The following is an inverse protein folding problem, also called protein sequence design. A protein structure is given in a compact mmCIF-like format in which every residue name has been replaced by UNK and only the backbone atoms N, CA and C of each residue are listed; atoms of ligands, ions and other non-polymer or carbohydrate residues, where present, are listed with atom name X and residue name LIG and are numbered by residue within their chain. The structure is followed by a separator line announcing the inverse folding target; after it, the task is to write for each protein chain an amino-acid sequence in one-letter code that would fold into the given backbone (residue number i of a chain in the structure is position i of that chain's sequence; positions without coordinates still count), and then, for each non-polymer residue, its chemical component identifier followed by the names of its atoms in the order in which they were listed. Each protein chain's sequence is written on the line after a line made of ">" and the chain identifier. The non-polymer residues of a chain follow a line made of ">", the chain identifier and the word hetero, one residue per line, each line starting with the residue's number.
data_IF_179108808965
#
_entry.id   IF_179108808965
#
_cell.length_a   1.000
_cell.length_b   1.000
_cell.length_c   1.000
_cell.angle_alpha   90.00
_cell.angle_beta   90.00
_cell.angle_gamma   90.00
#
_symmetry.space_group_name_H-M   'P 1'
#
loop_
_entity.id
_entity.type
_entity.pdbx_description
1 polymer ?
#
# COMPACT_ATOMS: atom_id res chain seq x y z
N UNK A 1 33.87 -15.25 34.52
CA UNK A 1 34.15 -14.13 32.94
C UNK A 1 33.49 -14.81 32.06
N UNK A 2 31.93 -14.92 30.84
CA UNK A 2 31.08 -13.77 30.66
C UNK A 2 30.53 -14.73 30.50
N UNK A 3 29.03 -14.40 30.74
CA UNK A 3 28.27 -14.94 29.91
C UNK A 3 27.59 -13.98 28.80
N UNK A 4 27.96 -14.38 27.75
CA UNK A 4 27.22 -13.50 26.65
C UNK A 4 25.77 -13.35 26.98
N UNK A 5 25.53 -12.41 26.63
CA UNK A 5 24.29 -11.90 26.61
C UNK A 5 24.02 -11.82 24.72
N UNK A 6 22.42 -12.76 24.97
CA UNK A 6 21.91 -12.31 23.35
C UNK A 6 21.24 -10.82 22.93
N UNK A 7 21.95 -9.77 22.49
CA UNK A 7 21.20 -8.48 21.88
C UNK A 7 19.89 -8.98 20.97
N UNK A 8 18.69 -8.92 21.63
CA UNK A 8 17.75 -9.13 20.94
C UNK A 8 17.22 -7.42 20.71
N UNK A 9 17.59 -7.23 18.99
CA UNK A 9 17.84 -5.65 18.66
C UNK A 9 15.45 -5.40 18.37
N UNK A 10 15.65 -4.64 19.64
CA UNK A 10 14.63 -4.39 20.18
C UNK A 10 14.05 -3.26 18.79
N UNK A 11 13.74 -3.27 17.78
CA UNK A 11 13.22 -2.12 17.15
C UNK A 11 11.63 -2.08 17.33
N UNK A 12 11.77 -0.45 17.66
CA UNK A 12 11.41 0.47 17.91
C UNK A 12 10.15 0.22 17.15
N UNK A 13 8.96 -0.57 16.59
CA UNK A 13 7.79 -0.61 15.75
C UNK A 13 7.17 0.85 16.82
N UNK A 14 7.42 2.02 15.48
CA UNK A 14 6.70 3.18 15.52
C UNK A 14 5.08 2.47 15.54
N UNK A 15 4.24 3.00 16.55
CA UNK A 15 3.17 3.19 16.98
C UNK A 15 2.35 4.09 15.55
N UNK A 16 1.84 2.98 14.11
CA UNK A 16 1.20 3.37 13.15
C UNK A 16 -0.24 3.92 13.35
N UNK A 17 -0.40 5.35 13.01
CA UNK A 17 -1.89 5.83 13.02
C UNK A 17 -2.73 4.95 12.87
N UNK A 18 -3.83 4.76 13.46
CA UNK A 18 -4.66 3.65 12.95
C UNK A 18 -6.05 4.44 12.95
N UNK A 19 -7.02 4.62 11.76
CA UNK A 19 -8.13 5.10 10.90
C UNK A 19 -9.22 4.53 11.42
N UNK A 20 -10.66 5.10 11.34
CA UNK A 20 -11.74 4.62 11.50
C UNK A 20 -11.81 4.43 10.29
N UNK A 21 -13.08 3.29 9.96
CA UNK A 21 -13.65 3.54 8.57
C UNK A 21 -14.29 4.81 8.23
N UNK A 22 -14.77 5.56 9.37
CA UNK A 22 -15.47 6.64 8.71
C UNK A 22 -14.72 7.60 8.40
N UNK A 23 -14.10 8.09 9.26
CA UNK A 23 -12.84 8.68 8.73
C UNK A 23 -11.98 8.56 7.47
N UNK A 24 -11.72 6.98 6.93
CA UNK A 24 -11.25 7.11 5.84
C UNK A 24 -12.19 7.41 4.90
N UNK A 25 -13.76 6.72 5.19
CA UNK A 25 -14.52 7.09 4.17
C UNK A 25 -14.67 8.89 3.57
N UNK A 26 -14.91 9.72 4.92
CA UNK A 26 -15.03 11.32 4.87
C UNK A 26 -13.75 11.48 4.06
N UNK A 27 -12.31 11.07 4.64
CA UNK A 27 -11.40 11.48 3.52
C UNK A 27 -11.48 10.93 1.90
N UNK A 28 -11.98 9.67 1.90
CA UNK A 28 -11.75 9.42 0.44
C UNK A 28 -12.97 10.00 -0.41
N UNK A 29 -13.84 10.34 0.43
CA UNK A 29 -15.01 11.10 -0.40
C UNK A 29 -14.28 12.63 -1.04
N UNK A 30 -13.90 12.93 -0.26
CA UNK A 30 -13.14 14.63 -0.75
C UNK A 30 -12.09 14.30 -1.86
N UNK A 31 -11.15 12.86 -1.50
CA UNK A 31 -10.47 13.04 -2.89
C UNK A 31 -11.24 12.71 -4.02
N UNK A 32 -12.35 11.61 -3.66
CA UNK A 32 -13.25 11.22 -4.93
C UNK A 32 -13.71 12.73 -5.61
N UNK A 33 -13.83 13.43 -5.14
CA UNK A 33 -15.01 15.07 -5.05
C UNK A 33 -16.37 14.57 -5.00
N UNK A 34 -16.73 14.11 -4.27
CA UNK A 34 -17.83 13.94 -3.65
C UNK A 34 -18.52 12.37 -4.01
N UNK A 35 -17.85 11.45 -4.81
CA UNK A 35 -18.19 10.07 -4.85
C UNK A 35 -17.92 9.25 -3.50
N UNK A 36 -19.32 9.33 -2.79
CA UNK A 36 -18.95 8.64 -1.47
C UNK A 36 -18.93 6.73 -1.82
N UNK A 37 -19.66 6.15 -3.28
CA UNK A 37 -19.05 4.65 -3.90
C UNK A 37 -18.15 4.36 -3.97
N UNK A 38 -17.10 5.33 -4.75
CA UNK A 38 -16.01 4.98 -4.84
C UNK A 38 -14.87 5.38 -3.55
N UNK A 39 -15.46 6.15 -2.55
CA UNK A 39 -14.92 6.17 -1.33
C UNK A 39 -14.95 4.65 -0.58
N UNK A 40 -16.17 4.62 -0.27
CA UNK A 40 -16.40 2.93 -0.10
C UNK A 40 -16.24 2.21 -0.43
N UNK A 41 -16.20 1.71 -1.42
CA UNK A 41 -15.58 0.80 -2.30
C UNK A 41 -14.13 1.10 -1.66
N UNK A 42 -13.15 1.83 -2.19
CA UNK A 42 -11.64 2.21 -1.64
C UNK A 42 -11.48 1.73 -0.32
N UNK A 43 -12.02 2.50 0.93
CA UNK A 43 -11.91 2.02 2.13
C UNK A 43 -12.02 0.53 2.24
N UNK A 44 -13.54 -0.16 1.76
CA UNK A 44 -13.34 -1.55 2.06
C UNK A 44 -12.03 -2.65 1.36
N UNK A 45 -11.91 -2.31 0.24
CA UNK A 45 -10.74 -2.69 -0.61
C UNK A 45 -9.44 -2.90 -1.00
N UNK A 46 -9.06 -1.86 -0.52
CA UNK A 46 -7.74 -1.38 -0.74
C UNK A 46 -7.01 -0.72 -0.27
N UNK A 47 -7.54 0.16 0.44
CA UNK A 47 -7.09 0.45 2.07
C UNK A 47 -6.26 -0.34 2.80
N UNK A 48 -5.07 -0.01 3.32
CA UNK A 48 -3.73 -0.97 3.97
C UNK A 48 -4.74 -1.09 4.94
N UNK A 49 -4.92 -2.54 5.68
CA UNK A 49 -5.22 -2.69 6.63
C UNK A 49 -4.74 -4.49 7.43
N UNK A 50 -4.52 -4.99 7.97
CA UNK A 50 -4.34 -6.08 9.14
C UNK A 50 -5.11 -7.00 8.75
N UNK A 51 -4.84 -8.16 9.87
CA UNK A 51 -6.35 -8.84 9.40
C UNK A 51 -7.32 -8.58 10.42
N UNK A 52 -7.21 -7.98 11.72
CA UNK A 52 -8.07 -7.54 12.25
C UNK A 52 -8.53 -6.32 11.85
N UNK A 53 -8.83 -5.58 10.73
CA UNK A 53 -9.28 -4.74 10.09
C UNK A 53 -9.17 -3.19 11.10
N UNK A 54 -7.57 -3.23 11.32
CA UNK A 54 -7.34 -1.98 11.56
C UNK A 54 -7.05 -0.92 10.15
N UNK A 55 -7.15 0.29 10.05
CA UNK A 55 -6.88 0.83 8.13
C UNK A 55 -5.96 1.65 8.65
N UNK A 56 -4.96 1.52 7.75
CA UNK A 56 -3.34 2.32 8.22
C UNK A 56 -3.03 3.63 6.96
N UNK A 57 -4.53 3.76 6.24
CA UNK A 57 -4.80 4.63 5.19
C UNK A 57 -6.14 5.21 5.59
N UNK A 58 -5.74 6.67 5.12
CA UNK A 58 -7.06 7.70 5.68
C UNK A 58 -7.40 8.17 4.08
N UNK A 59 -6.55 7.92 3.21
CA UNK A 59 -7.25 8.31 1.86
C UNK A 59 -6.52 7.26 0.78
N UNK A 60 -7.05 7.74 -0.50
CA UNK A 60 -6.11 7.07 -1.73
C UNK A 60 -4.51 7.74 -2.21
N UNK A 61 -4.64 8.97 -1.73
CA UNK A 61 -3.33 9.42 -1.12
C UNK A 61 -1.89 8.67 -0.83
N UNK A 62 -2.39 8.41 0.52
CA UNK A 62 -1.73 7.97 1.21
C UNK A 62 -1.02 5.96 0.62
N UNK A 63 -1.72 5.61 0.25
CA UNK A 63 -1.84 4.22 -0.96
C UNK A 63 -0.88 4.54 -1.90
N UNK A 64 -1.55 5.98 -2.91
CA UNK A 64 -0.23 6.16 -3.80
C UNK A 64 1.58 6.61 -3.24
N UNK A 65 1.41 6.81 -2.23
CA UNK A 65 2.56 7.31 -1.98
C UNK A 65 3.26 5.91 -1.13
N UNK A 66 2.44 5.13 -0.61
CA UNK A 66 2.71 4.30 -0.24
C UNK A 66 3.67 3.19 -1.65
N UNK A 67 2.94 2.99 -2.60
CA UNK A 67 3.63 2.25 -4.09
C UNK A 67 4.21 3.10 -4.45
N UNK A 68 3.95 4.28 -4.38
CA UNK A 68 5.29 5.16 -5.21
C UNK A 68 6.89 5.10 -4.09
N UNK A 69 6.70 5.18 -3.24
CA UNK A 69 8.35 4.65 -2.19
C UNK A 69 8.40 3.22 -2.47
N UNK A 70 7.33 2.13 -2.33
CA UNK A 70 7.91 0.77 -2.89
C UNK A 70 8.58 0.98 -4.03
N UNK A 71 7.87 1.26 -5.18
CA UNK A 71 8.33 0.90 -6.70
C UNK A 71 9.47 2.02 -6.61
N UNK A 72 9.95 3.22 -5.97
CA UNK A 72 11.58 3.85 -6.05
C UNK A 72 12.31 2.86 -5.57
N UNK A 73 11.98 2.51 -4.36
CA UNK A 73 12.98 1.53 -3.66
C UNK A 73 13.77 0.49 -4.47
N UNK A 74 12.81 -0.04 -5.74
CA UNK A 74 13.00 -0.74 -6.52
C UNK A 74 14.20 -0.38 -8.20
N UNK A 75 13.43 1.00 -8.24
CA UNK A 75 13.76 1.71 -9.11
C UNK A 75 15.19 1.94 -8.70
N UNK A 76 15.49 2.23 -7.71
CA UNK A 76 17.21 2.68 -7.41
C UNK A 76 18.14 1.81 -7.98
N UNK A 77 18.11 0.32 -8.56
CA UNK A 77 18.70 -0.61 -8.72
C UNK A 77 18.92 -0.70 -10.55
N UNK A 78 18.67 0.34 -11.08
CA UNK A 78 18.66 0.84 -11.94
C UNK A 78 19.30 1.87 -12.58
N UNK A 79 20.28 1.72 -14.05
CA UNK A 79 20.99 2.45 -14.65
C UNK A 79 19.87 4.40 -14.10
N UNK A 80 19.07 4.54 -14.80
CA UNK A 80 18.49 5.70 -14.70
C UNK A 80 17.23 5.50 -13.71
N UNK A 81 17.17 5.47 -12.27
CA UNK A 81 16.19 5.76 -11.80
C UNK A 81 15.23 6.56 -11.62
N UNK A 82 13.74 6.21 -11.91
CA UNK A 82 12.40 7.23 -11.83
C UNK A 82 12.95 7.51 -10.17
N UNK A 83 12.41 9.00 -9.52
CA UNK A 83 12.09 9.21 -8.12
C UNK A 83 10.90 8.60 -7.89
N UNK A 84 10.18 9.13 -6.57
CA UNK A 84 9.65 8.60 -5.56
C UNK A 84 8.36 9.40 -6.41
N UNK A 85 9.03 10.29 -6.46
CA UNK A 85 7.27 12.19 -7.04
C UNK A 85 7.49 12.24 -8.10
N UNK A 86 8.09 11.52 -8.92
CA UNK A 86 7.60 11.37 -10.30
C UNK A 86 7.17 9.97 -10.56
N UNK A 87 7.13 8.85 -9.74
CA UNK A 87 5.92 7.96 -9.60
C UNK A 87 4.87 8.12 -8.99
N UNK A 88 4.86 8.87 -7.97
CA UNK A 88 3.76 9.54 -7.25
C UNK A 88 2.58 9.98 -7.93
N UNK A 89 3.20 11.40 -9.12
CA UNK A 89 2.84 11.90 -9.92
C UNK A 89 2.13 10.88 -10.77
N UNK A 90 2.59 10.34 -11.17
CA UNK A 90 1.73 8.82 -12.24
C UNK A 90 0.35 8.39 -11.82
N UNK A 91 0.73 7.92 -10.25
CA UNK A 91 -0.29 7.26 -9.76
C UNK A 91 -1.63 7.73 -8.96
N UNK A 92 -1.37 9.75 -8.79
CA UNK A 92 -2.19 10.20 -8.18
C UNK A 92 -3.20 10.39 -8.92
N UNK A 93 -4.68 10.79 -8.04
CA UNK A 93 -5.69 10.85 -8.96
C UNK A 93 -6.04 9.79 -9.91
N UNK A 94 -5.32 8.82 -10.34
CA UNK A 94 -5.57 8.08 -10.81
C UNK A 94 -5.30 8.33 -12.48
N UNK A 95 -5.21 9.38 -12.47
CA UNK A 95 -5.13 10.31 -13.68
C UNK A 95 -4.47 9.29 -15.14
N UNK A 96 -3.28 8.95 -14.76
CA UNK A 96 -2.26 8.02 -15.84
C UNK A 96 -2.26 6.72 -15.56
N UNK A 97 -1.93 6.19 -14.13
CA UNK A 97 -1.93 4.83 -13.98
C UNK A 97 -2.53 4.74 -13.27
N UNK A 98 -3.68 3.74 -13.28
CA UNK A 98 -4.38 2.69 -12.43
C UNK A 98 -3.74 1.23 -12.19
N UNK A 99 -2.81 1.52 -10.98
CA UNK A 99 -3.20 -0.05 -10.62
C UNK A 99 -3.99 -0.74 -10.33
N UNK A 100 -3.65 -2.55 -10.75
CA UNK A 100 -4.71 -3.63 -10.21
C UNK A 100 -4.47 -3.68 -8.99
N UNK A 101 -6.25 -4.06 -8.91
CA UNK A 101 -6.47 -4.57 -7.50
C UNK A 101 -5.30 -5.34 -5.94
N UNK A 102 -4.55 -6.31 -6.69
CA UNK A 102 -3.64 -6.74 -5.81
C UNK A 102 -2.22 -6.19 -5.57
N UNK A 103 -1.97 -5.45 -6.61
CA UNK A 103 -0.97 -4.45 -6.10
C UNK A 103 -1.60 -3.23 -5.51
N UNK A 104 -2.50 -2.60 -5.54
CA UNK A 104 -2.87 -1.59 -4.73
C UNK A 104 -2.88 -2.14 -3.46
N UNK A 105 -3.91 -3.66 -2.66
CA UNK A 105 -3.53 -3.75 -1.28
C UNK A 105 -2.56 -4.37 -0.73
N UNK A 106 -1.40 -4.55 -1.55
CA UNK A 106 -0.20 -5.42 -1.13
C UNK A 106 1.11 -5.02 -1.59
N UNK A 107 1.10 -4.04 -2.44
CA UNK A 107 3.04 -3.22 -2.44
C UNK A 107 2.84 -2.89 -1.34
N UNK A 108 3.88 -3.01 -0.38
CA UNK A 108 4.26 -2.44 0.52
C UNK A 108 3.34 -2.33 1.93
N UNK A 109 2.41 -4.08 1.72
CA UNK A 109 2.06 -4.25 2.86
C UNK A 109 2.38 -4.96 4.09
N UNK A 110 3.34 -4.95 4.77
CA UNK A 110 3.45 -5.68 6.14
C UNK A 110 3.26 -6.68 6.74
N UNK A 111 1.40 -6.68 7.04
CA UNK A 111 0.79 -7.47 7.87
C UNK A 111 0.37 -8.26 7.24
N UNK A 112 0.06 -8.52 5.80
CA UNK A 112 -0.27 -9.64 5.30
C UNK A 112 0.69 -10.24 4.05
N UNK A 113 0.62 -11.16 3.61
CA UNK A 113 1.09 -12.17 2.52
C UNK A 113 -0.34 -12.09 1.37
N UNK A 114 0.02 -11.26 0.28
CA UNK A 114 -0.60 -11.16 -0.74
C UNK A 114 -0.55 -11.51 -2.03
N UNK A 115 -1.51 -12.33 -2.90
CA UNK A 115 -0.85 -12.40 -4.31
C UNK A 115 -0.83 -10.82 -4.67
N UNK A 116 0.19 -10.18 -5.73
CA UNK A 116 0.22 -9.35 -7.01
C UNK A 116 -0.32 -9.19 -8.16
N UNK A 117 -0.67 -11.02 -8.47
CA UNK A 117 -0.64 -11.30 -9.60
C UNK A 117 -1.96 -11.70 -9.77
N UNK A 118 -2.57 -11.02 -10.80
CA UNK A 118 -4.22 -11.18 -11.37
C UNK A 118 -4.45 -12.62 -12.05
N UNK A 119 -3.73 -12.25 -12.95
CA UNK A 119 -3.79 -13.48 -14.21
C UNK A 119 -2.70 -14.65 -14.21
N UNK A 120 -3.02 -15.76 -14.28
CA UNK A 120 -2.16 -16.99 -14.47
C UNK A 120 -2.74 -18.10 -15.46
N UNK A 121 -1.46 -18.84 -15.71
CA UNK A 121 -1.69 -19.34 -17.00
C UNK A 121 -1.08 -21.31 -16.24
N UNK A 122 -2.10 -21.95 -16.55
CA UNK A 122 -1.79 -23.27 -16.21
C UNK A 122 -1.52 -24.50 -17.77
N UNK A 123 -0.68 -24.75 -17.83
CA UNK A 123 -0.43 -25.44 -19.15
C UNK A 123 -0.96 -26.75 -18.93
N UNK A 124 -1.70 -27.33 -19.87
CA UNK A 124 -2.37 -28.68 -19.38
C UNK A 124 -1.03 -30.03 -20.56
N UNK A 125 -0.61 -30.80 -20.53
CA UNK A 125 -0.15 -32.09 -20.82
C UNK A 125 -1.11 -32.21 -21.65
N UNK A 126 -1.11 -31.97 -22.84
CA UNK A 126 -1.49 -32.21 -24.32
C UNK A 126 -1.53 -34.03 -24.43
#
# INVERSE_FOLDING_TARGET
>A
MNKGEISFINGTKEKRKVYSFDEAIIASTEYFKGDEMAAKVWVSKYALKDSFGNIYECSPEDMHRRLAKEIARIESKYANPMSEEDIFNLLKEFKYIVPQGGPMTGIGNPFQIASLSNCFVIGSKG
#
